data_IF_916747613078
#
_entry.id   IF_916747613078
#
_cell.length_a   1.000
_cell.length_b   1.000
_cell.length_c   1.000
_cell.angle_alpha   90.00
_cell.angle_beta   90.00
_cell.angle_gamma   90.00
#
_symmetry.space_group_name_H-M   'P 1'
#
loop_
_entity.id
_entity.type
_entity.pdbx_description
1 polymer ?
#
# COMPACT_ATOMS: atom_id res chain seq x y z
N UNK A 1 -14.71 9.91 -3.85
CA UNK A 1 -14.65 8.85 -4.34
C UNK A 1 -13.15 8.47 -4.69
N UNK A 2 -12.66 8.80 -5.64
CA UNK A 2 -11.61 8.59 -6.30
C UNK A 2 -10.63 7.91 -5.72
N UNK A 3 -10.27 9.08 -4.36
CA UNK A 3 -9.23 8.65 -3.14
C UNK A 3 -9.62 7.18 -2.35
N UNK A 4 -10.74 6.80 -2.03
CA UNK A 4 -11.33 5.80 -1.69
C UNK A 4 -10.72 4.45 -2.56
N UNK A 5 -11.31 4.68 -3.46
CA UNK A 5 -10.97 4.04 -5.04
C UNK A 5 -9.43 3.50 -4.81
N UNK A 6 -8.52 4.64 -5.28
CA UNK A 6 -7.06 4.32 -5.29
C UNK A 6 -6.69 3.45 -4.12
N UNK A 7 -6.77 4.37 -2.56
CA UNK A 7 -6.71 3.44 -1.48
C UNK A 7 -6.82 2.07 -0.92
N UNK A 8 -8.02 1.52 -2.03
CA UNK A 8 -8.36 0.17 -1.89
C UNK A 8 -7.91 -0.70 -3.00
N UNK A 9 -8.01 -0.09 -3.75
CA UNK A 9 -7.80 -1.19 -5.47
C UNK A 9 -6.52 -0.64 -5.76
N UNK A 10 -6.14 0.77 -5.87
CA UNK A 10 -4.71 0.65 -6.47
C UNK A 10 -3.25 0.50 -5.87
N UNK A 11 -3.68 0.58 -4.37
CA UNK A 11 -2.29 0.44 -3.52
C UNK A 11 -1.23 -0.51 -3.73
N UNK A 12 -2.44 -1.98 -3.66
CA UNK A 12 -1.96 -3.17 -3.43
C UNK A 12 -0.95 -3.38 -4.98
N UNK A 13 -1.40 -3.03 -6.38
CA UNK A 13 -0.89 -2.57 -7.38
C UNK A 13 0.48 -1.79 -7.32
N UNK A 14 -0.17 -0.72 -6.99
CA UNK A 14 1.86 -0.37 -7.00
C UNK A 14 2.27 -0.50 -5.79
N UNK A 15 2.33 -1.11 -4.50
CA UNK A 15 2.85 -2.12 -3.39
C UNK A 15 3.22 -2.95 -3.76
N UNK A 16 3.30 -3.68 -5.57
CA UNK A 16 4.29 -4.85 -5.67
C UNK A 16 3.10 -6.24 -4.91
N UNK A 17 2.01 -6.41 -4.62
CA UNK A 17 0.95 -7.02 -4.35
C UNK A 17 1.52 -7.40 -2.89
N UNK A 18 2.46 -6.06 -2.10
CA UNK A 18 2.37 -6.14 -0.53
C UNK A 18 1.14 -5.83 -0.04
N UNK A 19 0.91 -5.99 1.12
CA UNK A 19 -0.34 -5.34 1.83
C UNK A 19 0.54 -3.81 2.05
N UNK A 20 -0.27 -3.30 2.72
CA UNK A 20 -0.30 -1.82 2.86
C UNK A 20 1.38 -1.59 4.80
N UNK A 21 1.21 -2.61 5.63
CA UNK A 21 1.71 -2.91 6.36
C UNK A 21 3.60 -3.86 5.49
N UNK A 22 3.61 -4.24 5.49
CA UNK A 22 4.43 -5.25 4.66
C UNK A 22 5.18 -4.14 3.45
N UNK A 23 4.72 -3.42 2.82
CA UNK A 23 5.70 -2.61 2.10
C UNK A 23 5.61 -1.18 3.20
N UNK A 24 5.39 -1.08 3.98
CA UNK A 24 5.79 0.06 4.95
C UNK A 24 7.32 -0.62 6.10
N UNK A 25 7.06 -1.55 6.39
CA UNK A 25 8.05 -2.13 6.80
C UNK A 25 9.74 -2.49 5.94
N UNK A 26 9.13 -2.84 4.66
CA UNK A 26 9.97 -3.06 3.31
C UNK A 26 10.77 -1.61 3.41
N UNK A 27 9.78 -0.62 3.52
CA UNK A 27 10.55 1.04 3.19
C UNK A 27 11.11 1.07 4.61
N UNK A 28 11.04 0.70 5.51
CA UNK A 28 11.88 1.36 6.86
C UNK A 28 11.25 1.91 7.85
N UNK A 29 9.73 2.79 7.57
CA UNK A 29 8.53 3.05 7.95
C UNK A 29 8.33 2.91 9.32
N UNK A 30 8.34 1.51 9.30
CA UNK A 30 7.60 0.78 10.73
C UNK A 30 9.35 -0.08 11.27
N UNK A 31 9.18 -0.18 12.79
CA UNK A 31 10.11 -1.02 13.08
C UNK A 31 9.32 -2.12 13.42
#
# INVERSE_FOLDING_TARGET
>A
DYLIWYNKKRIKISLGAMSPIDYRRSMGLIA
#
